data_IF_876361256022
#
_entry.id   IF_876361256022
#
_cell.length_a   1.000
_cell.length_b   1.000
_cell.length_c   1.000
_cell.angle_alpha   90.00
_cell.angle_beta   90.00
_cell.angle_gamma   90.00
#
_symmetry.space_group_name_H-M   'P 1'
#
loop_
_entity.id
_entity.type
_entity.pdbx_description
1 polymer ?
#
# COMPACT_ATOMS: atom_id res chain seq x y z
N UNK A 1 -2.16 -3.46 -28.62
CA UNK A 1 -2.38 -1.97 -28.01
C UNK A 1 -1.53 -1.88 -27.14
N UNK A 2 -1.32 -0.05 -27.43
CA UNK A 2 0.29 0.62 -26.71
C UNK A 2 -0.27 0.92 -25.08
N UNK A 3 -1.49 0.80 -24.41
CA UNK A 3 -2.28 0.83 -23.26
C UNK A 3 -3.01 -0.05 -22.64
N UNK A 4 -2.79 0.13 -21.39
CA UNK A 4 -3.78 -0.74 -20.33
C UNK A 4 -4.39 0.22 -19.66
N UNK A 5 -5.94 0.08 -18.67
CA UNK A 5 -6.80 1.27 -18.02
C UNK A 5 -7.48 0.80 -17.27
N UNK A 6 -7.64 1.21 -15.36
CA UNK A 6 -8.59 0.17 -15.02
C UNK A 6 -8.69 2.05 -13.97
N UNK A 7 -10.18 1.25 -13.73
CA UNK A 7 -11.09 2.28 -12.92
C UNK A 7 -10.81 1.61 -11.04
N UNK A 8 -10.20 2.45 -9.64
CA UNK A 8 -9.84 1.07 -9.26
C UNK A 8 -11.07 0.65 -8.50
N UNK A 9 -12.16 1.17 -8.30
CA UNK A 9 -13.55 1.16 -7.43
C UNK A 9 -14.43 0.02 -8.44
N UNK A 10 -13.59 -0.31 -10.27
CA UNK A 10 -14.28 -1.57 -10.52
C UNK A 10 -13.52 -2.60 -10.60
N UNK A 11 -12.54 -2.94 -9.44
CA UNK A 11 -11.76 -4.00 -9.39
C UNK A 11 -12.08 -4.66 -8.26
N UNK A 12 -11.95 -5.89 -8.03
CA UNK A 12 -12.52 -7.01 -6.35
C UNK A 12 -11.36 -6.23 -5.48
N UNK A 13 -12.34 -6.13 -4.00
CA UNK A 13 -11.48 -6.58 -2.87
C UNK A 13 -11.06 -7.42 -2.34
N UNK A 14 -9.55 -7.36 -2.40
CA UNK A 14 -9.11 -9.14 -2.32
C UNK A 14 -8.33 -8.81 -0.59
N UNK A 15 -7.44 -9.79 -0.49
CA UNK A 15 -6.58 -9.35 0.66
C UNK A 15 -7.37 -9.87 2.11
N UNK A 16 -6.70 -9.77 3.11
CA UNK A 16 -7.43 -9.87 4.37
C UNK A 16 -8.81 -8.50 5.08
N UNK A 17 -9.60 -8.94 4.88
CA UNK A 17 -10.68 -7.88 4.83
C UNK A 17 -10.89 -7.00 3.82
N UNK A 18 -10.63 -7.19 2.27
CA UNK A 18 -10.95 -6.28 1.34
C UNK A 18 -10.17 -5.26 1.18
N UNK A 19 -8.85 -5.59 1.98
CA UNK A 19 -8.32 -4.09 2.19
C UNK A 19 -7.44 -3.56 0.38
N UNK A 20 -7.57 -4.51 0.02
CA UNK A 20 -6.43 -4.81 -1.39
C UNK A 20 -6.67 -5.08 -2.39
N UNK A 21 -6.39 -3.44 -3.76
CA UNK A 21 -7.19 -4.21 -5.20
C UNK A 21 -5.62 -4.14 -5.58
N UNK A 22 -5.36 -5.49 -6.32
CA UNK A 22 -4.00 -5.73 -7.18
C UNK A 22 -4.05 -5.39 -8.79
N UNK A 23 -3.48 -3.85 -8.25
CA UNK A 23 -3.72 -2.69 -9.94
C UNK A 23 -3.01 -3.61 -11.23
N UNK A 24 -1.23 -4.20 -10.58
CA UNK A 24 -0.67 -4.30 -11.62
C UNK A 24 -1.06 -5.49 -12.58
N UNK A 25 -1.92 -6.29 -11.95
CA UNK A 25 -2.61 -7.92 -12.23
C UNK A 25 -3.22 -7.22 -13.23
N UNK A 26 -4.36 -6.29 -13.54
CA UNK A 26 -5.30 -6.14 -14.53
C UNK A 26 -4.37 -4.75 -15.25
N UNK A 27 -3.39 -4.47 -14.70
CA UNK A 27 -3.02 -3.48 -16.36
C UNK A 27 -2.09 -4.60 -17.07
N UNK A 28 -1.53 -5.72 -16.47
CA UNK A 28 -0.98 -6.08 -17.41
C UNK A 28 0.76 -5.18 -16.92
N UNK A 29 1.53 -4.97 -16.09
CA UNK A 29 2.68 -4.35 -15.55
C UNK A 29 3.59 -5.40 -15.15
N UNK A 30 4.79 -5.71 -15.74
CA UNK A 30 5.34 -6.59 -16.16
C UNK A 30 6.73 -6.12 -14.84
N UNK A 31 7.38 -4.78 -14.88
CA UNK A 31 8.42 -4.25 -14.54
C UNK A 31 8.09 -4.20 -12.45
N UNK A 32 7.23 -3.30 -12.38
CA UNK A 32 6.93 -3.16 -10.91
C UNK A 32 5.67 -3.56 -10.18
N UNK A 33 5.42 -3.82 -8.63
CA UNK A 33 4.14 -3.50 -8.68
C UNK A 33 3.01 -2.60 -8.08
N UNK A 34 1.88 -2.60 -8.89
CA UNK A 34 1.19 -1.45 -8.02
C UNK A 34 -0.44 -1.92 -7.35
N UNK A 35 -0.43 -1.25 -5.89
CA UNK A 35 -1.09 -1.93 -5.17
C UNK A 35 -2.19 -0.86 -4.88
N UNK A 36 -3.59 -1.05 -4.86
CA UNK A 36 -4.21 0.51 -3.97
C UNK A 36 -4.44 -0.44 -2.56
N UNK A 37 -4.61 0.37 -1.53
CA UNK A 37 -4.86 -0.28 -0.09
C UNK A 37 -6.06 1.02 0.64
N UNK A 38 -6.83 0.19 0.94
CA UNK A 38 -7.89 0.96 1.86
C UNK A 38 -8.63 0.42 3.14
N UNK A 39 -7.65 1.09 4.00
CA UNK A 39 -8.10 0.40 5.12
C UNK A 39 -9.39 0.91 6.39
N UNK A 40 -10.06 0.16 6.74
CA UNK A 40 -10.98 0.60 7.66
C UNK A 40 -10.52 1.72 8.81
N UNK A 41 -11.61 3.06 9.37
CA UNK A 41 -10.75 3.58 10.48
C UNK A 41 -10.10 2.60 12.15
N UNK A 42 -9.08 3.23 12.31
CA UNK A 42 -8.50 2.70 13.41
C UNK A 42 -7.78 1.04 12.77
N UNK A 43 -8.01 0.47 11.63
CA UNK A 43 -7.55 -0.43 11.58
C UNK A 43 -6.04 -0.93 11.40
N UNK A 44 -5.23 -1.86 11.58
CA UNK A 44 -4.16 -1.79 11.79
C UNK A 44 -3.47 -2.72 10.28
N UNK A 45 -3.30 -2.37 9.84
CA UNK A 45 -2.78 -3.62 8.34
C UNK A 45 -1.37 -4.22 8.78
N UNK A 46 -1.26 -5.28 7.54
CA UNK A 46 -0.15 -6.11 8.10
C UNK A 46 1.32 -5.76 7.80
N UNK A 47 2.08 -6.18 9.14
CA UNK A 47 3.50 -6.56 9.18
C UNK A 47 3.96 -6.89 7.98
N UNK A 48 4.70 -6.51 7.38
CA UNK A 48 5.86 -7.30 6.34
C UNK A 48 7.32 -6.38 6.25
N UNK A 49 8.28 -7.46 5.55
CA UNK A 49 8.63 -6.55 4.84
C UNK A 49 9.17 -6.69 3.09
N UNK A 50 9.99 -6.90 2.22
CA UNK A 50 9.99 -7.43 0.87
C UNK A 50 11.53 -7.59 0.57
N UNK A 51 12.10 -8.38 1.57
CA UNK A 51 12.96 -9.17 1.70
C UNK A 51 13.56 -9.91 0.75
N UNK A 52 12.51 -11.03 0.88
CA UNK A 52 12.06 -12.53 -0.36
C UNK A 52 12.11 -11.41 -1.74
N UNK A 53 11.13 -11.18 -2.05
CA UNK A 53 11.21 -9.66 -3.49
C UNK A 53 12.39 -9.14 -3.78
N UNK A 54 12.96 -8.24 -2.75
CA UNK A 54 14.57 -7.76 -2.83
C UNK A 54 13.73 -6.33 -3.74
N UNK A 55 13.02 -6.00 -3.66
CA UNK A 55 12.17 -4.64 -3.99
C UNK A 55 11.86 -3.53 -3.08
N UNK A 56 12.43 -2.61 -3.39
CA UNK A 56 11.96 -1.31 -3.08
C UNK A 56 10.43 -0.83 -2.87
N UNK A 57 9.94 -0.66 -1.88
CA UNK A 57 8.38 -0.05 -2.31
C UNK A 57 8.08 1.59 -2.06
N UNK A 58 6.90 1.97 -2.28
CA UNK A 58 6.89 3.27 -2.39
C UNK A 58 5.33 3.37 -2.28
N UNK A 59 5.04 3.98 -1.13
CA UNK A 59 3.58 4.05 -0.44
C UNK A 59 3.26 5.91 -0.28
N UNK A 60 2.52 5.89 -1.01
CA UNK A 60 1.92 7.24 -1.47
C UNK A 60 0.32 7.23 -1.10
N UNK A 61 0.32 8.45 0.32
CA UNK A 61 -0.98 8.21 1.47
C UNK A 61 -2.12 9.65 0.13
N UNK A 62 -2.69 9.01 -0.41
CA UNK A 62 -3.42 9.89 -1.46
C UNK A 62 -4.99 10.08 -0.83
N UNK A 63 -5.16 10.01 0.15
CA UNK A 63 -6.40 9.66 1.26
C UNK A 63 -5.77 9.72 2.19
N UNK A 64 -7.08 10.16 3.49
CA UNK A 64 -7.05 9.90 4.77
C UNK A 64 -5.92 10.47 5.45
N UNK A 65 -5.80 9.68 6.71
CA UNK A 65 -4.29 10.08 7.75
C UNK A 65 -4.16 8.39 8.78
N UNK A 66 -2.97 8.42 9.24
CA UNK A 66 -2.79 7.77 10.37
C UNK A 66 -0.79 7.66 10.56
N UNK A 67 -0.33 6.60 10.76
CA UNK A 67 0.80 5.94 11.14
C UNK A 67 1.04 5.04 10.60
N UNK A 68 2.90 5.00 10.00
CA UNK A 68 3.23 3.98 9.84
C UNK A 68 4.12 3.38 10.89
N UNK A 69 3.97 2.49 11.63
CA UNK A 69 5.29 1.67 12.50
C UNK A 69 6.29 1.06 11.58
N UNK A 70 7.51 2.06 12.15
CA UNK A 70 8.53 1.37 11.01
C UNK A 70 9.77 1.31 12.03
N UNK A 71 10.78 -0.18 12.00
CA UNK A 71 11.44 -0.09 13.21
C UNK A 71 11.33 0.09 14.35
N UNK A 72 10.01 0.17 15.05
CA UNK A 72 9.86 0.65 16.07
C UNK A 72 9.48 2.33 16.64
N UNK A 73 9.33 2.85 15.36
CA UNK A 73 8.80 4.28 15.30
C UNK A 73 7.35 4.45 14.83
N UNK A 74 6.65 5.35 15.48
CA UNK A 74 5.15 5.96 14.66
C UNK A 74 5.74 6.91 14.32
N UNK A 75 5.74 6.77 12.85
CA UNK A 75 6.05 8.42 11.50
C UNK A 75 4.12 8.32 11.23
N UNK A 76 4.01 9.71 11.58
CA UNK A 76 2.78 10.57 11.01
C UNK A 76 2.40 10.59 9.86
N UNK A 77 1.41 10.25 9.02
CA UNK A 77 1.28 10.18 7.75
C UNK A 77 -0.02 10.97 7.63
N UNK A 78 -0.35 11.45 6.34
CA UNK A 78 -1.22 12.12 5.95
C UNK A 78 -1.49 12.38 4.75
N UNK A 79 -2.69 12.60 3.45
CA UNK A 79 -2.61 13.08 2.30
C UNK A 79 -1.30 13.65 1.61
N UNK A 80 -0.87 13.13 0.52
CA UNK A 80 0.51 13.82 0.13
C UNK A 80 2.15 13.45 0.76
N UNK A 81 1.65 12.78 1.65
CA UNK A 81 3.36 11.72 2.05
C UNK A 81 3.87 10.59 1.30
N UNK A 82 4.48 10.74 1.33
CA UNK A 82 5.57 9.70 -0.29
C UNK A 82 7.00 9.08 0.85
N UNK A 83 6.56 7.53 0.84
CA UNK A 83 7.44 6.73 1.73
C UNK A 83 7.87 5.62 0.82
N UNK A 84 9.51 6.01 1.00
CA UNK A 84 10.36 4.77 0.09
C UNK A 84 10.94 4.30 1.31
N UNK A 85 10.56 2.06 1.15
CA UNK A 85 10.97 1.39 2.37
C UNK A 85 12.58 0.67 1.41
N UNK A 86 13.49 0.42 2.01
CA UNK A 86 14.04 -0.81 1.35
C UNK A 86 13.62 -2.19 1.83
N UNK A 87 14.24 -2.97 0.96
CA UNK A 87 13.63 -4.37 1.06
C UNK A 87 13.34 -4.82 2.42
N UNK A 88 14.51 -4.99 3.81
CA UNK A 88 14.46 -5.37 4.43
C UNK A 88 13.67 -4.48 5.91
N UNK A 89 13.27 -3.07 5.31
CA UNK A 89 12.78 -2.59 6.31
C UNK A 89 11.39 -2.95 6.52
N UNK A 90 10.87 -3.63 7.93
CA UNK A 90 9.58 -4.01 8.52
C UNK A 90 8.59 -2.89 9.16
N UNK A 91 7.62 -2.50 8.30
CA UNK A 91 6.53 -1.77 8.51
C UNK A 91 5.07 -2.38 8.48
N UNK A 92 4.38 -1.23 9.01
CA UNK A 92 2.83 -1.58 9.18
C UNK A 92 2.04 -0.62 9.09
N UNK A 93 1.08 -0.28 8.57
CA UNK A 93 -0.20 1.26 7.91
C UNK A 93 -0.63 0.50 8.99
N UNK A 94 -0.75 1.75 10.04
CA UNK A 94 -2.07 1.97 11.04
C UNK A 94 -3.02 3.29 10.66
N UNK A 95 -4.47 2.91 9.90
CA UNK A 95 -5.32 3.91 10.01
C UNK A 95 -5.85 4.56 10.85
N UNK A 96 -5.96 5.91 10.91
CA UNK A 96 -6.38 7.32 11.88
C UNK A 96 -8.17 6.41 11.71
N UNK A 97 -8.76 7.56 12.53
CA UNK A 97 -10.04 7.50 12.52
C UNK A 97 -10.91 8.15 11.87
N UNK A 98 -10.49 8.63 10.74
CA UNK A 98 -10.82 9.27 9.15
C UNK A 98 -10.98 8.37 8.19
#
# INVERSE_FOLDING_TARGET
>A
MGYSTVHVDDLPEEGPGGAVRFIRRHLGAEAFGINWFEFAPDAVGYEHDEQESQQEEVNVIIAGSGVYRVDGEEIPVRRGTVMRFDPQTKRVPVAGPE
#
